data_IF_790170354284
#
_entry.id   IF_790170354284
#
_cell.length_a   1.000
_cell.length_b   1.000
_cell.length_c   1.000
_cell.angle_alpha   90.00
_cell.angle_beta   90.00
_cell.angle_gamma   90.00
#
_symmetry.space_group_name_H-M   'P 1'
#
loop_
_entity.id
_entity.type
_entity.pdbx_description
1 polymer ?
#
# COMPACT_ATOMS: atom_id res chain seq x y z
N UNK A 1 -32.07 -1.26 2.23
CA UNK A 1 -30.57 -1.39 2.58
C UNK A 1 -30.10 -0.44 1.98
N UNK A 2 -29.08 -0.17 2.59
CA UNK A 2 -28.25 0.81 2.33
C UNK A 2 -26.77 -0.13 1.97
N UNK A 3 -26.10 0.65 0.93
CA UNK A 3 -24.63 -0.20 0.90
C UNK A 3 -23.77 0.94 1.49
N UNK A 4 -22.57 0.52 1.95
CA UNK A 4 -21.45 0.63 2.54
C UNK A 4 -20.26 0.00 3.19
N UNK A 5 -19.15 0.94 3.34
CA UNK A 5 -17.87 0.10 3.41
C UNK A 5 -17.86 0.21 5.47
N UNK A 6 -17.46 -0.57 5.72
CA UNK A 6 -16.93 -0.56 6.80
C UNK A 6 -15.70 -0.16 7.43
N UNK A 7 -15.92 0.69 8.12
CA UNK A 7 -14.42 1.88 8.71
C UNK A 7 -13.96 1.21 9.48
N UNK A 8 -14.90 0.75 10.57
CA UNK A 8 -13.94 0.30 11.66
C UNK A 8 -14.90 -0.76 12.25
N UNK A 9 -13.98 -1.80 12.99
CA UNK A 9 -14.42 -2.92 13.66
C UNK A 9 -14.36 -2.79 15.47
N UNK A 10 -14.92 -2.96 16.26
CA UNK A 10 -14.65 -2.73 17.80
C UNK A 10 -16.09 -3.48 18.70
N UNK A 11 -15.58 -4.92 19.27
CA UNK A 11 -15.96 -5.36 20.25
C UNK A 11 -17.36 -5.81 19.48
N UNK A 12 -17.63 -6.10 18.36
CA UNK A 12 -18.72 -6.71 17.83
C UNK A 12 -19.60 -6.30 16.91
N UNK A 13 -19.34 -4.73 17.34
CA UNK A 13 -19.82 -3.98 16.15
C UNK A 13 -18.74 -3.09 15.16
N UNK A 14 -19.81 -2.60 14.38
CA UNK A 14 -19.18 -2.54 12.85
C UNK A 14 -19.36 -0.67 12.54
N UNK A 15 -18.52 -0.15 12.09
CA UNK A 15 -18.96 1.44 11.82
C UNK A 15 -19.00 1.15 10.46
N UNK A 16 -19.96 1.32 9.28
CA UNK A 16 -20.27 1.65 8.34
C UNK A 16 -20.18 2.38 7.90
N UNK A 17 -19.72 3.21 6.56
CA UNK A 17 -19.89 4.69 6.08
C UNK A 17 -21.03 3.97 5.07
N UNK A 18 -22.14 4.67 5.29
CA UNK A 18 -23.19 4.04 4.22
C UNK A 18 -23.09 5.32 2.73
N UNK A 19 -23.41 5.32 1.53
CA UNK A 19 -23.46 5.85 0.22
C UNK A 19 -23.96 7.24 0.48
N UNK A 20 -24.98 6.99 1.79
CA UNK A 20 -25.55 8.17 1.75
C UNK A 20 -24.86 9.14 2.55
N UNK A 21 -23.91 9.12 2.76
CA UNK A 21 -23.12 9.88 3.74
C UNK A 21 -22.61 9.58 5.29
N UNK A 22 -24.07 8.72 5.85
CA UNK A 22 -24.32 8.96 7.26
C UNK A 22 -23.55 7.88 7.55
N UNK A 23 -22.41 8.10 8.48
CA UNK A 23 -21.89 6.99 9.78
C UNK A 23 -23.06 6.02 10.42
N UNK A 24 -23.26 4.77 10.40
CA UNK A 24 -24.42 3.72 10.85
C UNK A 24 -23.37 2.84 11.82
N UNK A 25 -23.73 2.71 13.36
CA UNK A 25 -22.68 1.85 13.90
C UNK A 25 -23.99 0.63 13.96
N UNK A 26 -23.54 -0.23 13.21
CA UNK A 26 -24.34 -1.59 13.38
C UNK A 26 -23.49 -2.84 14.20
N UNK A 27 -25.05 -3.85 14.24
CA UNK A 27 -24.80 -4.61 14.75
C UNK A 27 -24.33 -6.31 13.20
N UNK A 28 -23.49 -7.18 13.72
CA UNK A 28 -24.01 -8.21 12.63
C UNK A 28 -25.33 -9.46 13.20
N UNK A 29 -25.77 -9.93 12.04
CA UNK A 29 -26.65 -10.82 12.19
C UNK A 29 -26.14 -12.12 12.80
N UNK A 30 -26.95 -12.87 13.27
CA UNK A 30 -26.59 -14.27 14.21
C UNK A 30 -26.27 -15.14 12.81
N UNK A 31 -26.75 -14.56 11.67
CA UNK A 31 -26.29 -15.68 10.48
C UNK A 31 -24.72 -15.68 10.26
N UNK A 32 -23.98 -14.74 10.48
CA UNK A 32 -22.42 -14.47 10.34
C UNK A 32 -21.61 -15.39 10.81
N UNK A 33 -22.26 -15.65 12.07
CA UNK A 33 -21.93 -16.66 13.11
C UNK A 33 -21.67 -18.42 12.99
N UNK A 34 -22.96 -18.41 12.03
CA UNK A 34 -23.45 -20.00 11.30
C UNK A 34 -22.36 -20.06 10.11
N UNK A 35 -22.20 -19.36 9.31
CA UNK A 35 -21.48 -19.35 7.90
C UNK A 35 -19.83 -19.15 7.92
N UNK A 36 -19.60 -18.62 9.11
CA UNK A 36 -17.76 -18.76 9.68
C UNK A 36 -17.71 -17.41 8.58
N UNK A 37 -18.36 -16.69 8.48
CA UNK A 37 -17.77 -15.17 7.31
C UNK A 37 -16.90 -14.32 8.30
N UNK A 38 -15.93 -14.08 8.14
CA UNK A 38 -14.96 -13.21 9.34
C UNK A 38 -15.17 -12.16 8.65
N UNK A 39 -15.49 -10.70 9.30
CA UNK A 39 -15.78 -9.27 8.90
C UNK A 39 -14.53 -8.52 9.27
N UNK A 40 -14.29 -7.82 8.18
CA UNK A 40 -12.82 -6.81 8.18
C UNK A 40 -13.34 -5.42 7.73
N UNK A 41 -12.47 -4.61 8.15
CA UNK A 41 -12.24 -2.98 7.81
C UNK A 41 -12.12 -3.05 6.58
N UNK A 42 -13.04 -2.17 5.60
CA UNK A 42 -12.90 -2.46 3.83
C UNK A 42 -13.76 -3.08 3.63
N UNK A 43 -14.40 -3.91 4.52
CA UNK A 43 -15.53 -4.90 3.72
C UNK A 43 -16.46 -4.25 3.07
N UNK A 44 -17.34 -4.36 1.71
CA UNK A 44 -18.54 -3.54 0.77
C UNK A 44 -19.32 -4.15 1.55
N UNK A 45 -20.30 -3.68 2.36
CA UNK A 45 -21.54 -4.40 2.81
C UNK A 45 -22.76 -3.47 2.84
N UNK A 46 -23.87 -4.41 2.84
CA UNK A 46 -25.46 -4.05 3.02
C UNK A 46 -25.95 -4.03 4.61
N UNK A 47 -26.44 -2.55 4.70
CA UNK A 47 -27.06 -2.56 5.77
C UNK A 47 -28.70 -2.22 5.80
N UNK A 48 -29.11 -2.37 7.17
CA UNK A 48 -31.17 -2.06 7.23
C UNK A 48 -30.46 -1.10 8.46
N UNK A 49 -30.65 -0.03 7.87
CA UNK A 49 -30.73 0.85 9.11
C UNK A 49 -31.75 1.02 10.00
N UNK A 50 -31.61 1.33 11.01
CA UNK A 50 -32.70 1.33 12.21
C UNK A 50 -33.21 2.96 12.71
N UNK A 51 -33.70 2.80 14.39
CA UNK A 51 -33.63 4.44 14.32
C UNK A 51 -32.21 5.12 14.83
N UNK A 52 -31.95 6.21 14.43
CA UNK A 52 -30.62 7.27 14.28
C UNK A 52 -29.73 6.64 13.68
N UNK A 53 -28.53 6.50 14.45
CA UNK A 53 -27.06 6.16 13.45
C UNK A 53 -27.09 4.24 13.93
N UNK A 54 -28.11 4.09 14.04
CA UNK A 54 -27.56 2.60 14.28
C UNK A 54 -28.45 1.67 13.21
N UNK A 55 -27.34 0.90 12.91
CA UNK A 55 -27.86 -0.36 11.78
C UNK A 55 -27.87 -1.85 12.29
N UNK A 56 -28.28 -2.49 11.12
CA UNK A 56 -27.99 -3.70 11.28
C UNK A 56 -26.97 -4.27 10.33
N UNK A 57 -26.07 -5.14 10.15
CA UNK A 57 -25.33 -5.77 9.06
C UNK A 57 -25.72 -6.60 8.17
N UNK A 58 -26.75 -6.69 7.37
CA UNK A 58 -27.29 -7.72 6.81
C UNK A 58 -25.97 -8.51 5.92
N UNK A 59 -25.34 -8.55 5.00
CA UNK A 59 -24.24 -9.49 4.11
C UNK A 59 -22.95 -8.54 3.82
N UNK A 60 -21.96 -9.14 3.55
CA UNK A 60 -20.46 -8.55 3.26
C UNK A 60 -20.61 -9.30 1.97
N UNK A 61 -19.91 -8.59 1.11
CA UNK A 61 -19.60 -8.72 -0.27
C UNK A 61 -18.55 -9.59 -0.62
N UNK A 62 -17.83 -9.96 -2.09
CA UNK A 62 -16.64 -11.20 -2.12
C UNK A 62 -15.74 -9.48 -1.70
N UNK A 63 -14.54 -10.43 -1.35
CA UNK A 63 -13.53 -9.28 -1.58
C UNK A 63 -12.84 -9.26 -2.79
N UNK A 64 -11.97 -8.46 -3.20
CA UNK A 64 -11.55 -8.13 -4.71
C UNK A 64 -9.48 -8.15 -4.29
N UNK A 65 -9.55 -7.62 -3.27
CA UNK A 65 -8.66 -7.80 -2.36
C UNK A 65 -8.40 -7.97 -0.86
N UNK A 66 -6.84 -8.18 -0.42
CA UNK A 66 -6.97 -7.95 0.97
C UNK A 66 -5.21 -8.46 1.74
N UNK A 67 -5.48 -7.14 2.46
CA UNK A 67 -3.84 -6.92 3.02
C UNK A 67 -3.82 -7.81 4.42
N UNK A 68 -2.93 -8.97 4.70
CA UNK A 68 -3.44 -9.63 5.74
C UNK A 68 -2.57 -9.15 7.00
N UNK A 69 -1.73 -7.76 6.70
CA UNK A 69 -1.27 -6.85 7.58
C UNK A 69 -0.80 -5.53 7.54
N UNK A 70 -2.02 -4.27 7.45
CA UNK A 70 -3.04 -4.98 8.46
C UNK A 70 -3.89 -5.43 7.90
N UNK A 71 -5.03 -6.55 8.48
CA UNK A 71 -6.25 -6.67 7.95
C UNK A 71 -7.25 -5.70 7.63
N UNK A 72 -7.23 -5.66 5.88
CA UNK A 72 -8.04 -4.89 5.61
C UNK A 72 -8.57 -5.44 4.26
N UNK A 73 -9.76 -5.52 3.88
CA UNK A 73 -10.08 -5.77 2.42
C UNK A 73 -10.03 -4.69 1.53
N UNK A 74 -10.24 -4.77 0.43
CA UNK A 74 -10.76 -3.62 -0.57
C UNK A 74 -9.90 -2.88 -1.08
N UNK A 75 -8.55 -2.95 -0.05
CA UNK A 75 -7.54 -2.09 -0.91
C UNK A 75 -6.80 -2.07 -2.30
N UNK A 76 -7.03 -1.38 -2.60
CA UNK A 76 -7.07 -0.71 -4.18
C UNK A 76 -5.69 -0.49 -4.38
N UNK A 77 -4.71 0.60 -3.67
CA UNK A 77 -3.77 0.98 -3.70
C UNK A 77 -2.44 1.13 -2.66
N UNK A 78 -1.56 1.17 -2.83
CA UNK A 78 -0.40 1.69 -1.65
C UNK A 78 0.22 3.12 -2.06
N UNK A 79 0.01 4.20 -0.95
CA UNK A 79 0.80 5.51 -1.63
C UNK A 79 2.52 5.30 -0.60
N UNK A 80 3.35 4.81 -1.14
CA UNK A 80 4.56 4.80 -0.81
C UNK A 80 5.22 6.12 -0.01
N UNK A 81 5.66 6.80 0.81
CA UNK A 81 5.86 7.96 0.74
C UNK A 81 7.29 7.68 1.50
N UNK A 82 8.18 8.08 0.75
CA UNK A 82 9.38 8.83 1.08
C UNK A 82 9.68 10.22 1.08
N UNK A 83 11.09 10.22 1.61
CA UNK A 83 11.76 11.80 1.59
C UNK A 83 13.45 12.08 0.72
N UNK A 84 13.47 12.67 0.38
CA UNK A 84 14.87 13.14 -0.14
C UNK A 84 15.89 12.41 1.07
N UNK A 85 15.60 13.45 2.21
CA UNK A 85 15.97 13.73 3.59
C UNK A 85 15.31 13.35 4.31
N UNK A 86 15.98 13.15 5.94
CA UNK A 86 15.19 13.10 6.83
C UNK A 86 14.32 12.26 7.15
N UNK A 87 14.06 11.20 6.68
CA UNK A 87 15.71 10.40 6.68
C UNK A 87 15.99 10.25 5.26
N UNK A 88 17.12 9.73 5.01
CA UNK A 88 17.85 9.63 3.98
C UNK A 88 16.63 8.06 3.03
N UNK A 89 16.44 8.85 1.72
CA UNK A 89 16.16 7.55 1.00
C UNK A 89 16.41 6.09 0.84
N UNK A 90 16.01 4.99 0.69
CA UNK A 90 16.49 3.79 0.97
C UNK A 90 15.74 3.28 -0.17
N UNK A 91 16.82 3.11 -1.61
CA UNK A 91 16.10 2.01 -2.77
C UNK A 91 15.82 1.43 -2.65
N UNK A 92 16.82 0.14 -1.68
CA UNK A 92 16.26 -1.04 -1.29
C UNK A 92 14.97 -1.19 -0.58
N UNK A 93 14.55 0.02 0.39
CA UNK A 93 13.30 -0.35 1.08
C UNK A 93 12.04 -0.06 0.15
N UNK A 94 12.16 1.28 -0.76
CA UNK A 94 11.38 1.59 -1.79
C UNK A 94 10.78 0.81 -2.60
N UNK A 95 12.42 -0.51 -3.60
CA UNK A 95 11.71 -1.55 -4.19
C UNK A 95 11.27 -2.65 -3.45
N UNK A 96 11.57 -2.57 -2.39
CA UNK A 96 10.87 -3.64 -1.57
C UNK A 96 9.12 -3.82 -1.35
N UNK A 97 8.97 -2.60 -0.62
CA UNK A 97 7.41 -1.62 -0.67
C UNK A 97 6.90 -2.26 -2.09
N UNK A 98 7.39 -1.81 -3.17
CA UNK A 98 7.24 -2.16 -4.53
C UNK A 98 6.53 -3.17 -4.96
N UNK A 99 7.06 -4.42 -4.33
CA UNK A 99 7.42 -5.67 -4.71
C UNK A 99 5.96 -6.27 -3.74
N UNK A 100 6.13 -6.12 -2.73
CA UNK A 100 5.09 -6.44 -1.85
C UNK A 100 3.61 -6.14 -2.35
N UNK A 101 4.06 -4.29 -2.74
CA UNK A 101 2.53 -4.22 -3.50
C UNK A 101 2.09 -4.60 -3.97
N UNK A 102 2.83 -5.13 -5.46
CA UNK A 102 2.77 -5.87 -6.58
C UNK A 102 2.39 -7.27 -6.47
N UNK A 103 2.84 -8.33 -5.08
CA UNK A 103 2.42 -9.33 -5.28
C UNK A 103 1.32 -9.11 -4.44
N UNK A 104 0.67 -8.64 -3.56
CA UNK A 104 -1.23 -8.18 -3.20
C UNK A 104 -1.65 -8.01 -4.80
N UNK A 105 -1.08 -7.36 -5.44
CA UNK A 105 -1.49 -7.09 -6.77
C UNK A 105 -2.74 -5.57 -6.83
N UNK A 106 -1.62 -4.37 -5.69
CA UNK A 106 -2.32 -3.13 -5.72
C UNK A 106 -1.43 -2.46 -6.25
N UNK A 107 -2.52 -1.52 -6.44
CA UNK A 107 -1.41 -0.02 -7.40
C UNK A 107 -0.58 0.33 -6.11
N UNK A 108 0.65 0.37 -7.18
CA UNK A 108 1.76 1.61 -5.90
C UNK A 108 1.74 3.12 -6.48
N UNK A 109 1.71 3.66 -5.67
CA UNK A 109 2.14 5.23 -6.02
C UNK A 109 3.47 5.25 -5.10
N UNK A 110 4.08 5.96 -5.71
CA UNK A 110 5.56 6.66 -5.27
C UNK A 110 5.22 7.98 -5.06
N UNK A 111 5.32 8.55 -3.68
CA UNK A 111 5.03 10.09 -2.87
C UNK A 111 6.78 10.66 -2.48
N UNK A 112 7.41 11.23 -3.27
CA UNK A 112 8.57 11.86 -2.58
C UNK A 112 8.08 13.00 -1.84
N UNK A 113 7.96 13.11 -0.60
CA UNK A 113 7.62 14.15 -0.01
C UNK A 113 9.02 15.19 0.55
N UNK A 114 8.83 16.08 1.10
CA UNK A 114 9.57 17.25 1.81
C UNK A 114 10.57 17.03 0.61
N UNK A 115 9.88 18.12 -0.92
CA UNK A 115 10.55 18.91 -1.25
C UNK A 115 10.89 20.02 -1.66
N UNK A 116 10.60 20.57 -0.53
CA UNK A 116 11.57 22.03 -0.05
C UNK A 116 12.84 21.66 0.36
N UNK A 117 13.13 20.70 0.78
CA UNK A 117 15.03 20.28 1.17
C UNK A 117 15.42 20.23 -0.16
N UNK A 118 16.97 20.35 0.08
CA UNK A 118 17.82 20.78 -0.72
C UNK A 118 17.62 19.13 -1.96
N UNK A 119 18.08 18.95 -2.92
CA UNK A 119 17.46 17.71 -3.52
C UNK A 119 18.88 17.89 -4.90
N UNK A 120 19.71 16.67 -4.58
CA UNK A 120 20.75 16.81 -5.87
C UNK A 120 20.34 16.47 -6.68
N UNK A 121 21.54 16.66 -7.85
CA UNK A 121 20.46 15.60 -9.06
C UNK A 121 20.40 14.63 -9.08
N UNK A 122 21.07 13.64 -8.32
CA UNK A 122 20.38 12.10 -8.28
C UNK A 122 19.21 11.73 -7.91
N UNK A 123 18.38 12.60 -6.90
CA UNK A 123 17.09 12.52 -6.96
C UNK A 123 15.51 13.10 -8.29
N UNK A 124 16.41 13.96 -9.16
CA UNK A 124 15.31 14.00 -10.56
C UNK A 124 16.24 12.89 -11.44
N UNK A 125 17.24 11.87 -11.16
CA UNK A 125 17.45 10.70 -11.85
C UNK A 125 15.87 9.82 -11.32
N UNK A 126 15.68 9.89 -10.17
CA UNK A 126 15.13 8.98 -9.44
C UNK A 126 13.41 8.94 -9.85
N UNK A 127 12.90 10.46 -10.41
CA UNK A 127 11.80 10.43 -11.17
C UNK A 127 12.09 9.55 -12.15
N UNK A 128 12.72 9.55 -13.84
CA UNK A 128 12.93 9.03 -14.26
C UNK A 128 13.27 7.52 -14.53
N UNK A 129 13.76 6.84 -13.25
CA UNK A 129 14.15 5.87 -13.11
C UNK A 129 12.66 5.05 -12.83
N UNK A 130 12.11 5.42 -11.74
CA UNK A 130 10.53 4.63 -11.72
C UNK A 130 9.36 4.69 -12.38
N UNK A 131 9.27 5.92 -13.15
CA UNK A 131 8.71 6.09 -14.06
C UNK A 131 8.87 5.40 -15.37
N UNK A 132 9.91 4.90 -15.65
CA UNK A 132 10.63 4.24 -16.64
C UNK A 132 10.17 2.76 -16.32
N UNK A 133 10.02 2.39 -15.02
CA UNK A 133 9.83 0.94 -14.10
C UNK A 133 8.18 0.78 -14.86
N UNK A 134 7.33 2.10 -14.66
CA UNK A 134 5.64 2.50 -15.02
C UNK A 134 5.02 2.68 -13.39
N UNK A 135 5.76 3.27 -12.65
CA UNK A 135 5.34 3.87 -11.55
C UNK A 135 4.86 5.01 -12.04
N UNK A 136 3.85 5.17 -11.12
CA UNK A 136 3.54 7.12 -10.82
C UNK A 136 4.01 7.63 -9.69
N UNK A 137 4.74 8.76 -10.05
CA UNK A 137 5.60 9.24 -8.82
C UNK A 137 5.12 10.99 -8.68
N UNK A 138 4.82 10.83 -7.57
CA UNK A 138 3.96 12.06 -7.31
C UNK A 138 5.06 13.12 -6.07
N UNK A 139 5.74 14.72 -6.75
CA UNK A 139 6.41 15.22 -5.70
C UNK A 139 5.85 15.92 -4.92
N UNK A 140 5.91 15.78 -3.39
CA UNK A 140 5.40 16.84 -2.83
C UNK A 140 5.70 17.78 -1.80
N UNK A 141 5.12 18.65 -0.99
CA UNK A 141 5.59 19.59 0.06
C UNK A 141 4.44 19.34 1.16
N UNK A 142 4.17 19.25 2.41
CA UNK A 142 3.38 18.92 3.31
C UNK A 142 3.59 20.46 3.86
N UNK A 143 4.54 21.05 3.79
CA UNK A 143 5.20 21.79 4.11
C UNK A 143 4.63 23.23 3.24
N UNK A 144 4.81 23.09 2.29
CA UNK A 144 4.29 24.25 1.34
C UNK A 144 3.01 24.06 0.30
N UNK A 145 2.43 22.89 0.75
CA UNK A 145 1.28 22.80 -0.04
C UNK A 145 1.95 22.23 -1.52
N UNK A 146 2.38 22.00 -2.11
CA UNK A 146 2.89 21.51 -3.31
C UNK A 146 2.64 20.01 -3.59
N UNK A 147 1.92 19.71 -4.74
CA UNK A 147 1.47 18.54 -4.58
C UNK A 147 0.34 17.40 -3.95
N UNK A 148 0.03 18.45 -3.39
CA UNK A 148 -1.23 17.96 -2.14
C UNK A 148 -2.32 17.63 -3.15
N UNK A 149 -2.53 18.70 -3.81
CA UNK A 149 -4.40 18.40 -4.41
C UNK A 149 -3.96 16.96 -5.52
N UNK A 150 -2.97 16.87 -6.49
CA UNK A 150 -2.07 15.99 -6.55
C UNK A 150 -2.28 14.36 -6.31
N UNK A 151 -1.74 14.39 -5.04
CA UNK A 151 -1.58 13.07 -4.43
C UNK A 151 -3.35 13.34 -3.63
N UNK A 152 -4.23 14.29 -3.24
CA UNK A 152 -5.66 14.15 -3.01
C UNK A 152 -6.20 13.41 -4.25
N UNK A 153 -6.62 13.90 -5.05
CA UNK A 153 -6.97 13.53 -6.54
C UNK A 153 -6.84 12.09 -6.51
N UNK A 154 -5.59 11.19 -6.72
CA UNK A 154 -5.25 10.25 -6.31
C UNK A 154 -5.86 9.17 -4.99
N UNK A 155 -6.38 9.68 -4.04
CA UNK A 155 -6.91 9.34 -2.64
C UNK A 155 -8.06 9.30 -2.69
N UNK A 156 -8.71 10.09 -3.90
CA UNK A 156 -10.37 10.13 -3.31
C UNK A 156 -10.92 9.15 -4.45
N UNK A 157 -11.98 8.83 -4.03
CA UNK A 157 -12.69 7.74 -3.82
C UNK A 157 -12.44 5.90 -3.84
N UNK A 158 -11.19 6.19 -3.51
CA UNK A 158 -10.03 4.58 -3.41
C UNK A 158 -9.96 4.21 -1.66
N UNK A 159 -10.03 3.01 -1.32
CA UNK A 159 -9.36 2.61 0.16
C UNK A 159 -7.55 2.30 -0.35
N UNK A 160 -7.16 3.46 0.11
CA UNK A 160 -5.54 3.96 -0.20
C UNK A 160 -5.05 3.09 1.66
N UNK A 161 -3.56 2.62 1.48
CA UNK A 161 -2.82 2.63 2.62
C UNK A 161 -1.57 3.64 2.52
N UNK A 162 -1.28 4.00 3.19
CA UNK A 162 0.22 4.81 3.55
C UNK A 162 1.10 3.60 4.00
N UNK A 163 2.47 3.85 2.83
CA UNK A 163 3.59 3.24 3.65
C UNK A 163 5.03 3.98 3.17
N UNK A 164 5.98 3.69 4.25
CA UNK A 164 6.88 4.00 4.13
C UNK A 164 7.62 4.48 6.03
N UNK A 165 8.95 5.01 5.54
CA UNK A 165 9.45 5.00 6.97
C UNK A 165 9.09 6.05 7.96
N UNK A 166 9.49 6.12 9.08
CA UNK A 166 8.78 7.24 10.45
C UNK A 166 9.57 7.75 9.66
N UNK A 167 8.79 9.25 10.28
CA UNK A 167 9.43 11.18 9.73
C UNK A 167 9.44 11.27 8.17
N UNK A 168 8.82 10.74 7.60
CA UNK A 168 9.06 10.53 5.97
C UNK A 168 8.19 11.63 5.71
N UNK A 169 6.54 12.07 6.80
CA UNK A 169 5.98 13.31 6.90
C UNK A 169 4.78 12.19 6.41
N UNK A 170 3.95 10.87 6.54
CA UNK A 170 2.80 11.00 5.89
C UNK A 170 1.82 11.14 6.91
N UNK A 171 1.73 11.66 8.20
CA UNK A 171 0.74 12.30 8.95
C UNK A 171 0.48 13.51 8.31
N UNK A 172 1.63 14.41 8.01
CA UNK A 172 1.83 15.64 7.86
C UNK A 172 0.43 15.63 6.12
N UNK A 173 0.75 15.17 5.38
CA UNK A 173 0.54 14.57 4.37
C UNK A 173 -0.77 15.01 4.04
N UNK A 174 -1.43 13.46 5.10
CA UNK A 174 -2.92 13.87 5.39
C UNK A 174 -3.66 14.59 5.90
N UNK A 175 -2.73 15.42 6.96
CA UNK A 175 -3.28 16.30 7.81
C UNK A 175 -3.88 17.75 6.32
N UNK A 176 -2.80 17.95 5.71
CA UNK A 176 -2.70 18.78 4.43
C UNK A 176 -3.89 18.07 3.20
N UNK A 177 -4.25 17.11 3.20
CA UNK A 177 -5.37 16.32 2.30
C UNK A 177 -6.51 16.71 3.14
N UNK A 178 -6.84 16.77 4.40
CA UNK A 178 -7.94 16.36 5.23
C UNK A 178 -8.18 17.78 6.54
N UNK A 179 -7.82 18.46 6.42
CA UNK A 179 -8.11 19.62 7.04
C UNK A 179 -8.96 19.37 8.16
N UNK A 180 -8.49 19.02 9.68
CA UNK A 180 -9.01 18.80 11.07
C UNK A 180 -9.35 17.37 11.89
N UNK A 181 -8.06 16.57 10.47
CA UNK A 181 -7.40 15.34 11.21
C UNK A 181 -7.16 15.10 12.24
N UNK A 182 -6.20 16.09 13.02
CA UNK A 182 -5.16 16.55 13.83
C UNK A 182 -4.20 15.41 14.14
N UNK A 183 -4.03 14.51 13.34
CA UNK A 183 -3.11 13.49 13.25
C UNK A 183 -1.98 14.53 13.88
N UNK A 184 -0.93 13.64 15.18
CA UNK A 184 0.24 14.27 15.68
C UNK A 184 1.11 13.50 14.37
N UNK A 185 2.22 14.64 14.25
CA UNK A 185 3.16 14.12 13.28
C UNK A 185 3.93 12.64 13.76
N UNK A 186 3.80 12.13 12.81
CA UNK A 186 4.85 10.62 12.66
C UNK A 186 3.59 9.80 13.78
N UNK A 187 2.71 9.84 13.90
CA UNK A 187 1.06 8.99 14.90
C UNK A 187 1.27 7.75 13.81
N UNK A 188 0.89 7.94 12.49
CA UNK A 188 1.25 6.85 11.72
C UNK A 188 2.02 6.26 11.31
N UNK A 189 3.58 6.45 12.10
CA UNK A 189 4.52 5.69 11.92
C UNK A 189 5.39 5.28 13.24
N UNK A 190 4.82 6.07 14.55
CA UNK A 190 4.84 5.49 15.79
C UNK A 190 4.39 4.37 15.84
N UNK A 191 2.85 4.55 15.17
CA UNK A 191 2.24 3.00 15.45
C UNK A 191 2.98 2.17 14.77
N UNK A 192 4.42 2.11 13.89
CA UNK A 192 4.71 0.97 13.29
C UNK A 192 5.82 0.63 14.42
N UNK A 193 6.54 1.24 15.37
CA UNK A 193 7.66 0.82 16.17
C UNK A 193 7.45 0.31 17.07
N UNK A 194 6.02 0.02 17.55
CA UNK A 194 5.12 -0.89 18.82
C UNK A 194 4.88 -2.15 18.34
N UNK A 195 5.97 -2.59 18.14
CA UNK A 195 6.54 -4.47 17.20
C UNK A 195 6.25 -5.17 18.99
N UNK A 196 5.63 -5.13 19.94
CA UNK A 196 5.28 -6.20 20.74
C UNK A 196 3.62 -6.04 21.28
N UNK A 197 3.51 -7.15 20.35
CA UNK A 197 2.11 -7.86 21.08
C UNK A 197 0.73 -7.43 21.11
N UNK A 198 0.07 -6.18 20.47
CA UNK A 198 -1.08 -5.73 20.39
C UNK A 198 -1.46 -6.03 18.79
N UNK A 199 -2.59 -6.58 18.90
CA UNK A 199 -3.70 -6.73 17.84
C UNK A 199 -4.38 -5.31 17.45
N UNK A 200 -3.72 -4.43 17.08
CA UNK A 200 -4.61 -3.30 17.12
C UNK A 200 -5.53 -2.78 15.97
N UNK A 201 -6.93 -2.60 16.63
CA UNK A 201 -7.60 -2.54 15.64
C UNK A 201 -7.54 -1.16 14.41
N UNK A 202 -8.03 -2.03 12.98
CA UNK A 202 -7.98 -0.91 12.01
C UNK A 202 -8.65 -0.26 12.07
N UNK A 203 -8.50 0.94 11.28
CA UNK A 203 -9.43 2.08 11.08
C UNK A 203 -9.37 2.77 9.87
N UNK A 204 -10.05 3.19 8.62
CA UNK A 204 -9.90 3.75 7.79
C UNK A 204 -10.63 5.41 7.86
N UNK A 205 -9.77 6.47 7.99
CA UNK A 205 -9.77 7.30 7.68
C UNK A 205 -11.06 8.27 6.63
N UNK A 206 -11.92 8.18 6.79
CA UNK A 206 -12.82 9.10 5.35
C UNK A 206 -12.41 10.48 5.39
N UNK A 207 -11.88 10.85 3.87
CA UNK A 207 -11.35 11.91 3.42
C UNK A 207 -12.68 12.57 2.55
N UNK A 208 -13.30 13.94 2.77
CA UNK A 208 -13.97 14.61 2.49
C UNK A 208 -13.98 14.75 0.92
N UNK A 209 -13.51 14.52 -0.08
CA UNK A 209 -13.18 13.59 -1.19
C UNK A 209 -13.78 12.41 -1.66
N UNK A 210 -14.70 11.36 -1.02
CA UNK A 210 -14.89 10.27 -1.11
C UNK A 210 -13.79 9.25 -0.73
N UNK A 211 -12.74 9.58 -0.57
CA UNK A 211 -11.64 8.46 -0.51
C UNK A 211 -11.44 7.76 1.37
N UNK A 212 -10.82 6.77 1.42
CA UNK A 212 -10.78 6.12 2.82
C UNK A 212 -9.16 5.71 2.63
N UNK A 213 -8.37 6.05 3.75
CA UNK A 213 -7.23 5.81 4.11
C UNK A 213 -6.78 4.95 5.19
N UNK A 214 -6.21 4.28 5.64
CA UNK A 214 -5.75 3.00 6.58
C UNK A 214 -4.97 4.04 7.35
N UNK A 215 -5.45 3.89 9.09
CA UNK A 215 -4.75 5.00 9.35
C UNK A 215 -3.90 3.71 10.72
N UNK A 216 -3.60 2.92 10.15
CA UNK A 216 -2.38 1.61 10.38
C UNK A 216 -1.47 1.66 10.08
N UNK A 217 -0.26 1.23 10.29
CA UNK A 217 0.95 1.07 9.49
C UNK A 217 0.49 -0.16 8.42
N UNK A 218 0.99 -0.06 7.33
CA UNK A 218 1.09 -0.81 5.74
C UNK A 218 2.07 -1.25 6.24
N UNK A 219 2.74 -2.77 6.02
CA UNK A 219 3.76 -3.49 5.43
C UNK A 219 4.57 -3.11 7.01
N UNK A 220 4.18 -3.55 7.97
CA UNK A 220 5.01 -3.75 9.01
C UNK A 220 5.69 -5.04 9.08
N UNK A 221 5.54 -5.83 8.28
CA UNK A 221 6.85 -6.39 7.78
C UNK A 221 7.34 -6.65 6.22
N UNK A 222 8.18 -5.71 6.52
CA UNK A 222 9.11 -6.10 5.08
C UNK A 222 9.96 -7.16 4.88
N UNK A 223 8.48 -8.40 4.78
CA UNK A 223 9.72 -9.68 4.90
C UNK A 223 9.04 -10.20 4.00
N UNK A 224 9.61 -10.64 2.72
CA UNK A 224 9.26 -11.12 1.08
C UNK A 224 8.60 -12.24 1.38
N UNK A 225 8.35 -12.90 2.91
CA UNK A 225 7.83 -14.38 3.12
C UNK A 225 6.72 -14.87 2.34
N UNK A 226 6.03 -13.98 1.86
CA UNK A 226 4.70 -13.98 0.99
C UNK A 226 5.02 -14.33 -0.27
N UNK A 227 6.34 -13.79 -1.08
CA UNK A 227 6.46 -13.57 -2.14
C UNK A 227 7.49 -14.89 -2.86
N UNK A 228 6.99 -15.76 -3.73
CA UNK A 228 7.87 -16.90 -3.89
C UNK A 228 8.98 -16.16 -4.95
N UNK A 229 9.94 -17.20 -5.09
CA UNK A 229 11.16 -16.80 -6.23
C UNK A 229 10.47 -17.05 -7.63
N UNK A 230 9.39 -18.10 -8.25
CA UNK A 230 8.64 -17.50 -9.66
C UNK A 230 7.62 -16.23 -9.35
N UNK A 231 7.19 -15.74 -8.15
CA UNK A 231 6.00 -14.43 -8.42
C UNK A 231 7.01 -13.39 -8.33
N UNK A 232 8.28 -13.20 -7.97
CA UNK A 232 9.37 -12.21 -7.61
C UNK A 232 9.24 -11.39 -8.76
N UNK A 233 10.20 -12.23 -10.36
CA UNK A 233 10.21 -11.15 -11.54
C UNK A 233 9.15 -10.72 -11.96
N UNK A 234 7.76 -11.08 -11.56
CA UNK A 234 6.18 -10.74 -11.87
C UNK A 234 6.56 -9.71 -11.10
N UNK A 235 6.92 -9.14 -9.99
CA UNK A 235 6.37 -7.77 -9.01
C UNK A 235 7.83 -6.43 -9.15
N UNK A 236 8.52 -6.42 -10.77
CA UNK A 236 9.19 -6.11 -11.39
C UNK A 236 8.83 -5.56 -12.63
N UNK A 237 7.84 -4.62 -12.70
CA UNK A 237 7.11 -4.55 -13.92
C UNK A 237 7.85 -4.30 -15.47
N UNK A 238 8.67 -3.99 -15.23
CA UNK A 238 9.80 -3.33 -16.19
C UNK A 238 10.49 -4.42 -16.95
N UNK A 239 10.33 -5.89 -16.09
CA UNK A 239 11.15 -7.13 -16.61
C UNK A 239 9.64 -7.70 -17.75
N UNK A 240 8.16 -7.25 -17.38
CA UNK A 240 7.23 -7.72 -18.41
C UNK A 240 7.81 -7.53 -19.70
N UNK A 241 8.15 -6.70 -20.54
CA UNK A 241 8.46 -6.29 -21.77
C UNK A 241 9.32 -6.69 -22.29
N UNK A 242 10.57 -7.61 -21.74
CA UNK A 242 12.09 -8.17 -21.74
C UNK A 242 12.03 -9.81 -21.23
N UNK A 243 11.07 -10.47 -20.65
CA UNK A 243 11.12 -11.32 -19.75
C UNK A 243 10.71 -12.45 -20.25
N UNK A 244 9.58 -12.51 -21.48
CA UNK A 244 8.81 -13.18 -22.48
C UNK A 244 10.49 -13.68 -23.75
N UNK A 245 11.01 -12.68 -23.74
CA UNK A 245 12.01 -12.93 -24.74
C UNK A 245 13.72 -13.57 -24.22
N UNK A 246 13.53 -14.01 -23.35
CA UNK A 246 14.45 -15.23 -22.97
C UNK A 246 14.02 -16.57 -23.12
N UNK A 247 15.79 -16.73 -23.67
CA UNK A 247 15.80 -18.47 -23.97
C UNK A 247 15.69 -18.96 -23.70
N UNK A 248 15.26 -19.13 -21.78
CA UNK A 248 14.66 -20.08 -20.80
C UNK A 248 13.21 -19.83 -20.31
N UNK A 249 12.48 -20.85 -19.69
CA UNK A 249 11.25 -20.72 -19.22
C UNK A 249 10.91 -21.81 -18.79
N UNK A 250 11.04 -21.41 -17.57
CA UNK A 250 10.87 -20.11 -16.35
C UNK A 250 12.44 -19.57 -16.25
N UNK A 251 12.47 -18.15 -16.11
CA UNK A 251 14.09 -17.63 -15.91
C UNK A 251 13.95 -16.83 -15.29
N UNK A 252 15.01 -16.99 -14.22
CA UNK A 252 14.70 -16.13 -12.91
C UNK A 252 16.14 -15.09 -13.46
N UNK A 253 16.46 -14.85 -14.33
CA UNK A 253 17.77 -13.80 -14.82
C UNK A 253 18.71 -13.59 -13.88
N UNK A 254 19.17 -14.79 -13.50
CA UNK A 254 19.89 -14.53 -12.95
C UNK A 254 21.73 -15.30 -13.22
N UNK A 255 21.62 -16.71 -13.21
CA UNK A 255 22.69 -17.29 -13.62
C UNK A 255 22.24 -17.44 -15.48
N UNK A 256 21.49 -17.99 -16.12
CA UNK A 256 20.78 -18.31 -16.97
C UNK A 256 21.39 -16.93 -18.08
N UNK A 257 22.27 -18.04 -19.18
CA UNK A 257 22.68 -17.60 -20.25
C UNK A 257 21.71 -16.94 -21.42
N UNK A 258 22.08 -15.74 -22.39
CA UNK A 258 20.94 -15.23 -23.14
C UNK A 258 20.27 -14.79 -22.38
N UNK A 259 20.10 -14.27 -21.34
CA UNK A 259 18.92 -13.60 -20.31
C UNK A 259 18.45 -12.45 -21.31
N UNK A 260 17.38 -12.25 -21.79
CA UNK A 260 17.15 -10.65 -22.31
C UNK A 260 17.12 -9.70 -21.34
N UNK A 261 16.12 -9.74 -20.13
CA UNK A 261 16.51 -8.98 -18.85
C UNK A 261 18.01 -8.49 -18.24
N UNK A 262 18.70 -8.92 -18.80
CA UNK A 262 20.31 -8.94 -18.52
C UNK A 262 20.49 -7.99 -19.60
N UNK A 263 20.80 -8.74 -20.75
CA UNK A 263 21.11 -7.72 -22.07
C UNK A 263 19.56 -6.06 -21.72
N UNK A 264 18.80 -6.28 -21.52
CA UNK A 264 18.27 -5.05 -20.86
C UNK A 264 19.08 -3.98 -19.99
N UNK A 265 18.96 -4.67 -19.00
CA UNK A 265 20.04 -4.20 -18.08
C UNK A 265 21.44 -3.20 -18.41
N UNK A 266 22.28 -4.55 -19.60
CA UNK A 266 23.00 -3.94 -20.31
C UNK A 266 22.74 -2.77 -20.89
N UNK A 267 22.09 -2.45 -21.67
CA UNK A 267 21.61 -1.55 -22.44
C UNK A 267 21.11 0.14 -22.01
N UNK A 268 20.95 -0.53 -20.55
CA UNK A 268 20.06 0.87 -19.53
C UNK A 268 18.88 0.94 -20.13
N UNK A 269 18.04 0.15 -20.42
CA UNK A 269 16.85 -0.15 -20.52
C UNK A 269 15.80 -0.58 -19.17
N UNK A 270 16.90 -0.84 -18.44
CA UNK A 270 16.64 -1.41 -16.75
C UNK A 270 17.55 -0.71 -15.87
N UNK A 271 17.06 -0.30 -15.22
CA UNK A 271 17.92 0.61 -13.86
C UNK A 271 18.65 -0.48 -13.50
N UNK A 272 20.05 -0.41 -13.04
CA UNK A 272 21.24 -1.66 -12.97
C UNK A 272 20.52 -1.74 -11.00
N UNK A 273 20.50 -0.13 -10.90
CA UNK A 273 19.85 0.08 -9.29
C UNK A 273 18.44 -1.49 -8.95
N UNK A 274 17.78 -1.07 -9.84
CA UNK A 274 16.81 -1.91 -9.78
C UNK A 274 17.31 -3.37 -9.73
N UNK A 275 17.92 -3.94 -11.23
CA UNK A 275 17.88 -5.24 -10.99
C UNK A 275 18.77 -5.81 -10.01
N UNK A 276 20.17 -4.75 -9.65
CA UNK A 276 20.53 -5.04 -8.22
C UNK A 276 19.78 -5.88 -6.83
N UNK A 277 18.71 -4.93 -6.41
CA UNK A 277 17.65 -5.01 -5.68
C UNK A 277 17.28 -6.25 -5.79
N UNK A 278 16.58 -6.29 -6.91
CA UNK A 278 15.66 -7.88 -7.22
C UNK A 278 16.70 -8.95 -6.71
N UNK A 279 18.21 -8.91 -7.19
CA UNK A 279 19.18 -10.17 -6.93
C UNK A 279 18.83 -10.10 -5.68
N UNK A 280 18.90 -9.51 -4.88
CA UNK A 280 19.00 -9.27 -3.24
C UNK A 280 17.86 -10.05 -2.60
N UNK A 281 16.73 -9.62 -3.32
CA UNK A 281 15.08 -10.42 -2.95
C UNK A 281 15.27 -11.62 -3.42
N UNK A 282 15.71 -11.77 -4.68
CA UNK A 282 15.58 -13.39 -4.54
C UNK A 282 16.73 -14.52 -4.17
N UNK A 283 18.29 -13.67 -3.26
CA UNK A 283 18.84 -14.48 -2.02
C UNK A 283 17.86 -14.73 -1.22
N UNK A 284 17.09 -14.12 -0.53
CA UNK A 284 16.27 -13.39 0.49
C UNK A 284 14.63 -14.74 0.36
N UNK A 285 14.55 -14.58 -0.59
CA UNK A 285 13.37 -15.44 -0.73
C UNK A 285 13.33 -17.20 -1.09
N UNK A 286 14.49 -17.34 -1.92
CA UNK A 286 15.12 -18.54 -1.78
C UNK A 286 15.91 -19.56 -0.81
N UNK A 287 16.42 -17.88 0.16
CA UNK A 287 16.49 -18.72 1.48
C UNK A 287 15.95 -19.18 2.56
N UNK A 288 14.49 -18.35 2.28
CA UNK A 288 13.36 -18.68 3.39
C UNK A 288 12.72 -19.88 2.56
N UNK A 289 12.63 -19.93 1.09
CA UNK A 289 12.22 -21.65 0.56
C UNK A 289 12.96 -22.76 1.06
N UNK A 290 13.80 -22.73 1.16
CA UNK A 290 15.09 -23.65 1.58
C UNK A 290 15.06 -24.08 2.98
N UNK A 291 14.11 -23.43 4.27
CA UNK A 291 13.72 -23.40 5.75
C UNK A 291 12.47 -24.21 5.75
N UNK A 292 11.84 -24.36 4.37
CA UNK A 292 10.80 -25.02 4.99
C UNK A 292 11.06 -26.21 4.08
#
# INVERSE_FOLDING_TARGET
MLRGIIIRAVGGFYDVRAEDGVEYRCSARGRFKKDGTTIYVGDRASITPLSGQEGVLDAVELRETFLARPQVANVEQVVIVCAPQNPQLSLQLLDRLLVLAENEQLRAIICMNKEDLPHEEAEQSLRNLYESAGYLLLMTSAKFGQGIEELKQELCGRISVLAGPSGVGKSSLLNSIQPGLKLRTGEISERLKSGRHTTRQVELLALDCGGLVADTPGFSQLLLAAVSPQRLPLCFPEFSLFAPKCRFTPCRHRDEPDCAVKKAVASGKIAESRFKNYLVFLDEVLTQERRY
#
